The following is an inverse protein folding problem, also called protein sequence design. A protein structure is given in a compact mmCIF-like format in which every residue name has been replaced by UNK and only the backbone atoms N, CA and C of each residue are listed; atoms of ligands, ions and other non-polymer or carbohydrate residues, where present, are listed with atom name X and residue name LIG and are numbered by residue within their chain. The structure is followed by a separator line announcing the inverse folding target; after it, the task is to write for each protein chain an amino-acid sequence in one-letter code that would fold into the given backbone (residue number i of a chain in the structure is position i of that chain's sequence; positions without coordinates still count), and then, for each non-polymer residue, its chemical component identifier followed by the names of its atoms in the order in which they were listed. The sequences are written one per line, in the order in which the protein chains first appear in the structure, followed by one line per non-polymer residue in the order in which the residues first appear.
data_IF_832364733846
#
_entry.id   IF_832364733846
#
_cell.length_a   1.000
_cell.length_b   1.000
_cell.length_c   1.000
_cell.angle_alpha   90.00
_cell.angle_beta   90.00
_cell.angle_gamma   90.00
#
_symmetry.space_group_name_H-M   'P 1'
#
loop_
_entity.id
_entity.type
_entity.pdbx_description
1 polymer ?
#
# COMPACT_ATOMS: atom_id res chain seq x y z
N UNK A 1 -10.36 -11.36 -5.51
CA UNK A 1 -9.84 -10.58 -4.48
C UNK A 1 -10.19 -9.72 -4.44
N UNK A 2 -9.80 -8.89 -3.04
CA UNK A 2 -10.11 -7.64 -2.45
C UNK A 2 -9.24 -6.40 -2.17
N UNK A 3 -9.28 -5.63 -2.83
CA UNK A 3 -8.10 -4.22 -2.32
C UNK A 3 -9.22 -3.20 -1.50
N UNK A 4 -8.56 -2.84 -0.32
CA UNK A 4 -9.10 -2.07 0.60
C UNK A 4 -8.09 -0.64 0.37
N UNK A 5 -8.90 0.33 0.46
CA UNK A 5 -7.71 1.35 0.89
C UNK A 5 -8.65 2.42 1.38
N UNK A 6 -7.86 3.16 2.54
CA UNK A 6 -8.14 3.79 3.63
C UNK A 6 -8.52 5.41 3.38
N UNK A 7 -9.41 5.96 3.77
CA UNK A 7 -9.68 7.52 3.01
C UNK A 7 -8.30 8.37 3.77
N UNK A 8 -7.75 8.10 5.06
CA UNK A 8 -7.07 8.20 5.98
C UNK A 8 -5.66 8.36 4.84
N UNK A 9 -4.95 7.35 3.97
CA UNK A 9 -3.99 6.61 3.32
C UNK A 9 -3.65 7.35 1.84
N UNK A 10 -4.96 7.65 1.47
CA UNK A 10 -5.73 7.98 0.20
C UNK A 10 -5.15 9.38 0.32
N UNK A 11 -5.76 10.26 1.26
CA UNK A 11 -5.33 11.85 1.39
C UNK A 11 -3.66 11.97 2.08
N UNK A 12 -2.97 11.23 2.37
CA UNK A 12 -1.71 11.16 2.59
C UNK A 12 -0.72 10.79 1.27
N UNK A 13 -1.04 10.14 0.40
CA UNK A 13 -0.29 9.24 -0.79
C UNK A 13 -0.76 10.38 -1.87
N UNK A 14 -1.95 11.11 -1.86
CA UNK A 14 -2.56 11.70 -3.35
C UNK A 14 -2.60 13.22 -2.72
N UNK A 15 -2.24 14.38 -2.99
CA UNK A 15 -1.95 15.83 -3.08
C UNK A 15 -3.19 16.67 -2.95
N UNK A 16 -4.43 15.50 -3.12
CA UNK A 16 -5.49 16.36 -3.36
C UNK A 16 -6.72 15.24 -2.75
N UNK A 17 -6.02 14.31 -1.85
CA UNK A 17 -7.39 13.38 -1.29
C UNK A 17 -7.67 12.48 -2.34
N UNK A 18 -7.59 12.63 -3.57
CA UNK A 18 -8.26 11.59 -4.64
C UNK A 18 -7.23 10.93 -5.24
N UNK A 19 -7.58 9.57 -5.55
CA UNK A 19 -6.25 8.85 -6.99
C UNK A 19 -6.59 9.43 -8.16
N UNK A 20 -6.07 9.59 -8.96
CA UNK A 20 -6.12 9.57 -10.43
C UNK A 20 -6.74 8.21 -10.97
N UNK A 21 -7.85 8.22 -12.01
CA UNK A 21 -8.72 7.09 -12.13
C UNK A 21 -7.24 5.66 -12.28
N UNK A 22 -6.26 6.37 -13.58
CA UNK A 22 -5.18 5.45 -14.25
C UNK A 22 -4.31 4.75 -13.23
N UNK A 23 -4.09 6.10 -12.14
CA UNK A 23 -3.19 5.11 -11.06
C UNK A 23 -3.91 4.55 -9.74
N UNK A 24 -5.71 4.21 -9.68
CA UNK A 24 -6.41 3.47 -9.25
C UNK A 24 -6.36 2.31 -9.59
N UNK A 25 -6.65 2.36 -11.03
CA UNK A 25 -6.35 0.91 -11.90
C UNK A 25 -5.28 0.17 -11.94
N UNK A 26 -4.48 1.18 -12.05
CA UNK A 26 -3.06 0.17 -11.59
C UNK A 26 -2.30 -0.10 -10.22
N UNK A 27 -3.08 0.31 -9.19
CA UNK A 27 -2.82 -0.57 -7.66
C UNK A 27 -3.94 -1.56 -7.75
N UNK A 28 -5.06 -1.77 -8.63
CA UNK A 28 -6.11 -2.93 -8.50
C UNK A 28 -5.54 -3.65 -9.72
N UNK A 29 -5.09 -3.30 -10.75
CA UNK A 29 -4.74 -4.50 -11.61
C UNK A 29 -3.42 -5.20 -11.27
N UNK A 30 -2.21 -4.54 -10.72
CA UNK A 30 -1.46 -4.75 -10.21
C UNK A 30 -1.29 -5.60 -9.10
N UNK A 31 -2.15 -5.17 -7.64
CA UNK A 31 -2.45 -6.24 -6.80
C UNK A 31 -3.09 -7.57 -7.24
N UNK A 32 -4.12 -7.63 -8.21
CA UNK A 32 -4.35 -8.70 -8.80
C UNK A 32 -3.43 -9.46 -9.47
N UNK A 33 -2.58 -9.31 -10.32
CA UNK A 33 -2.16 -10.46 -11.32
C UNK A 33 -0.47 -9.82 -11.26
N UNK A 34 0.13 -8.93 -9.97
CA UNK A 34 1.31 -8.21 -10.38
C UNK A 34 2.29 -9.41 -9.31
N UNK A 35 3.58 -9.36 -9.80
CA UNK A 35 4.28 -10.34 -9.07
C UNK A 35 4.86 -9.87 -7.45
N UNK A 36 4.93 -10.39 -6.28
CA UNK A 36 4.63 -9.77 -5.19
C UNK A 36 5.73 -10.03 -4.55
N UNK A 37 6.35 -9.45 -4.09
CA UNK A 37 7.45 -9.69 -3.00
C UNK A 37 7.21 -9.58 -2.03
N UNK A 38 7.48 -10.69 -1.00
CA UNK A 38 7.43 -10.66 0.61
C UNK A 38 8.21 -9.55 1.02
N UNK A 39 8.40 -8.75 1.98
CA UNK A 39 9.11 -7.99 3.01
C UNK A 39 8.87 -8.23 4.17
N UNK A 40 9.93 -7.85 4.81
CA UNK A 40 9.67 -7.73 6.45
C UNK A 40 8.84 -6.45 7.13
N UNK A 41 7.88 -6.74 7.88
CA UNK A 41 7.34 -5.76 8.84
C UNK A 41 7.92 -5.94 10.54
N UNK A 42 6.96 -4.85 10.88
CA UNK A 42 7.41 -4.32 12.02
C UNK A 42 6.42 -4.77 12.74
N UNK A 43 5.76 -5.25 13.97
CA UNK A 43 4.77 -4.78 15.11
C UNK A 43 3.53 -5.70 13.64
N UNK A 44 3.66 -6.48 12.68
CA UNK A 44 2.38 -6.74 12.16
C UNK A 44 1.17 -7.51 12.88
N UNK A 45 0.01 -7.47 12.09
CA UNK A 45 -1.25 -8.00 12.73
C UNK A 45 -0.66 -10.03 12.44
N UNK A 46 -1.42 -10.77 13.77
CA UNK A 46 -1.29 -12.05 13.18
C UNK A 46 -1.95 -11.96 12.16
N UNK A 47 -1.58 -13.25 11.45
CA UNK A 47 -2.20 -13.43 10.27
C UNK A 47 -2.11 -12.46 8.41
N UNK A 48 -1.04 -11.83 8.77
CA UNK A 48 -0.90 -10.72 7.88
C UNK A 48 0.55 -10.79 7.66
N UNK A 49 0.88 -10.15 5.85
CA UNK A 49 2.52 -9.78 5.82
C UNK A 49 2.10 -8.88 5.09
N UNK A 50 3.95 -8.21 5.07
CA UNK A 50 3.54 -7.28 4.13
C UNK A 50 4.08 -7.37 2.39
N UNK A 51 3.28 -6.92 1.28
CA UNK A 51 4.04 -7.23 0.30
C UNK A 51 4.70 -6.05 -0.61
N UNK A 52 5.01 -6.11 -1.59
CA UNK A 52 6.03 -5.42 -2.07
C UNK A 52 5.80 -5.61 -3.79
N UNK A 53 5.10 -4.26 -4.92
CA UNK A 53 5.07 -4.61 -5.82
C UNK A 53 5.80 -3.88 -6.60
N UNK A 54 5.95 -4.14 -8.11
CA UNK A 54 6.74 -2.98 -8.75
C UNK A 54 5.85 -3.06 -9.88
N UNK A 55 6.10 -1.55 -10.36
CA UNK A 55 5.01 -1.52 -11.54
C UNK A 55 5.77 -0.33 -12.44
N UNK A 56 5.15 -0.51 -13.74
CA UNK A 56 5.79 0.43 -14.39
C UNK A 56 4.66 1.68 -15.09
N UNK A 57 4.69 2.85 -15.22
CA UNK A 57 3.12 3.36 -15.65
C UNK A 57 4.34 4.54 -16.64
N UNK A 58 3.58 5.52 -17.13
CA UNK A 58 3.64 6.44 -18.22
C UNK A 58 4.80 7.59 -17.50
N UNK A 59 4.84 7.51 -15.81
CA UNK A 59 5.36 8.40 -14.87
C UNK A 59 7.07 8.09 -14.72
N UNK A 60 6.67 6.89 -14.71
CA UNK A 60 7.88 5.64 -14.60
C UNK A 60 7.46 4.47 -13.59
N UNK A 61 8.68 4.05 -13.22
CA UNK A 61 9.18 2.98 -12.35
C UNK A 61 8.34 3.23 -11.18
N UNK A 62 7.42 2.57 -10.45
CA UNK A 62 6.71 2.94 -8.78
C UNK A 62 6.73 1.60 -8.17
N UNK A 63 6.65 1.53 -6.89
CA UNK A 63 6.55 0.30 -5.92
C UNK A 63 5.37 1.14 -5.12
N UNK A 64 4.60 -0.09 -4.92
CA UNK A 64 3.47 -0.62 -4.37
C UNK A 64 3.97 -1.26 -3.41
N UNK A 65 2.72 -1.41 -2.14
CA UNK A 65 3.21 -1.85 -0.87
C UNK A 65 1.79 -1.87 0.04
N UNK A 66 1.39 -3.21 0.15
CA UNK A 66 0.27 -3.85 0.50
C UNK A 66 0.72 -4.59 2.15
N UNK A 67 -0.36 -4.49 3.08
CA UNK A 67 -0.35 -4.92 4.08
C UNK A 67 -1.64 -6.69 3.74
N UNK A 68 -1.01 -7.43 3.64
CA UNK A 68 -2.31 -8.24 3.38
C UNK A 68 -2.60 -9.72 4.44
N UNK A 69 -4.34 -9.54 3.83
CA UNK A 69 -4.44 -10.90 4.74
C UNK A 69 -3.97 -12.42 4.44
N UNK A 70 -3.46 -13.08 5.31
CA UNK A 70 -2.64 -14.32 4.66
C UNK A 70 -4.39 -15.11 4.22
N UNK A 71 -5.31 -14.86 5.18
CA UNK A 71 -6.19 -16.47 5.11
C UNK A 71 -7.38 -16.00 4.16
N UNK A 72 -7.56 -14.03 3.94
CA UNK A 72 -8.78 -13.49 3.00
C UNK A 72 -7.51 -13.63 1.61
N UNK A 73 -6.90 -12.74 1.53
CA UNK A 73 -6.41 -12.80 0.43
C UNK A 73 -6.31 -11.20 0.49
N UNK A 74 -7.02 -9.95 1.40
CA UNK A 74 -7.29 -9.00 0.82
C UNK A 74 -6.14 -8.22 1.10
N UNK A 75 -5.69 -7.45 0.39
CA UNK A 75 -5.02 -6.35 0.04
C UNK A 75 -5.25 -4.70 0.65
N UNK A 76 -4.34 -4.80 2.09
CA UNK A 76 -4.97 -2.86 2.22
C UNK A 76 -3.55 -2.23 1.33
N UNK A 77 -3.54 -1.39 0.89
CA UNK A 77 -3.39 -0.23 0.54
C UNK A 77 -2.28 0.33 1.41
N UNK A 78 -1.12 0.33 1.26
CA UNK A 78 -0.37 1.30 1.92
C UNK A 78 0.64 2.17 1.17
N UNK A 79 0.86 2.32 0.43
CA UNK A 79 2.22 3.01 -0.30
C UNK A 79 1.92 3.16 -2.09
N UNK A 80 2.23 4.39 -2.64
CA UNK A 80 2.58 4.76 -4.06
C UNK A 80 3.88 5.11 -4.22
N UNK A 81 4.74 4.83 -4.63
CA UNK A 81 6.19 5.12 -4.37
C UNK A 81 6.93 5.26 -5.69
N UNK A 82 7.44 6.12 -6.62
CA UNK A 82 8.16 6.23 -7.02
C UNK A 82 9.73 5.90 -6.54
N UNK A 83 10.32 5.14 -7.94
CA UNK A 83 12.17 5.15 -7.58
C UNK A 83 13.13 5.74 -6.69
N UNK A 84 12.89 6.33 -7.03
CA UNK A 84 13.96 7.77 -6.34
C UNK A 84 13.06 8.66 -5.58
N UNK A 85 12.18 8.45 -4.88
CA UNK A 85 11.00 9.00 -3.55
C UNK A 85 12.31 8.59 -2.02
N UNK A 86 12.41 9.43 -1.25
CA UNK A 86 13.15 9.02 -0.25
C UNK A 86 12.46 7.68 0.99
N UNK A 87 11.12 7.36 0.55
CA UNK A 87 10.30 6.18 0.99
C UNK A 87 10.73 5.02 0.26
N UNK A 88 10.95 5.64 -1.33
CA UNK A 88 10.28 4.63 -2.53
C UNK A 88 11.57 3.86 -2.54
N UNK A 89 12.76 4.34 -2.44
CA UNK A 89 14.16 3.93 -2.91
C UNK A 89 14.31 2.75 -2.17
N UNK A 90 14.38 2.23 -0.78
CA UNK A 90 14.49 1.21 -0.10
C UNK A 90 13.34 0.72 0.63
N UNK A 91 12.40 0.00 -0.05
CA UNK A 91 11.58 0.09 0.72
C UNK A 91 11.23 -1.49 1.59
N UNK A 92 11.97 -1.43 2.62
CA UNK A 92 12.38 -2.09 3.50
C UNK A 92 12.82 -1.34 5.01
N UNK A 93 12.14 -2.26 5.95
CA UNK A 93 12.45 -1.55 7.11
C UNK A 93 14.10 -1.38 8.09
N UNK A 94 14.56 -1.23 7.25
CA UNK A 94 16.85 -0.81 6.96
C UNK A 94 16.53 0.86 6.52
N UNK A 95 15.20 1.34 6.00
CA UNK A 95 14.99 2.50 5.55
C UNK A 95 14.57 3.37 6.70
N UNK A 96 14.66 3.89 7.38
CA UNK A 96 14.35 4.72 8.52
C UNK A 96 12.80 5.81 7.70
N UNK A 97 13.22 6.42 6.51
CA UNK A 97 12.54 7.01 6.08
C UNK A 97 11.02 6.12 5.90
N UNK A 98 11.19 5.24 5.08
CA UNK A 98 10.09 4.03 4.89
C UNK A 98 9.54 3.16 6.21
N UNK A 99 10.38 2.66 7.29
CA UNK A 99 10.11 2.41 8.52
C UNK A 99 9.06 3.30 9.40
N UNK A 100 9.69 4.53 9.29
CA UNK A 100 8.54 5.47 10.37
C UNK A 100 7.36 5.92 9.62
N UNK A 101 6.89 6.08 7.98
CA UNK A 101 6.01 6.12 7.44
C UNK A 101 5.08 4.85 7.30
N UNK A 102 5.82 3.48 7.48
CA UNK A 102 4.82 2.47 7.84
C UNK A 102 4.07 2.48 9.02
N UNK A 103 4.71 2.51 9.94
CA UNK A 103 4.66 2.61 11.40
C UNK A 103 3.08 3.52 11.37
N UNK A 104 3.70 4.88 10.87
CA UNK A 104 2.36 5.64 10.95
C UNK A 104 0.87 5.36 9.91
N UNK A 105 1.64 4.45 9.13
CA UNK A 105 0.02 3.94 8.03
C UNK A 105 -0.52 2.79 8.55
N UNK A 106 0.10 2.29 9.68
CA UNK A 106 -0.17 0.51 9.90
C UNK A 106 -1.16 1.50 11.41
N UNK A 107 -0.94 2.43 11.35
CA UNK A 107 -1.88 3.11 12.70
C UNK A 107 -2.72 3.69 12.29
N UNK A 108 -2.45 4.71 11.31
CA UNK A 108 -3.92 5.37 10.07
C UNK A 108 -4.79 4.04 9.95
N UNK A 109 -4.00 3.22 9.29
CA UNK A 109 -5.16 1.66 8.61
C UNK A 109 -6.06 1.00 9.66
N UNK A 110 -5.75 1.20 11.18
CA UNK A 110 -6.28 0.57 11.67
C UNK A 110 -7.04 1.48 12.70
N UNK A 111 -7.06 2.90 12.90
CA UNK A 111 -8.19 3.52 13.26
C UNK A 111 -9.13 3.78 12.05
N UNK A 112 -8.82 4.09 10.45
CA UNK A 112 -9.85 4.04 9.58
C UNK A 112 -10.77 2.79 9.12
N UNK A 113 -10.05 1.48 9.70
CA UNK A 113 -11.13 0.19 9.93
C UNK A 113 -11.84 0.25 10.89
N UNK A 114 -11.28 0.36 12.14
CA UNK A 114 -12.05 0.99 13.23
C UNK A 114 -13.64 1.80 13.00
N UNK A 115 -13.22 2.78 12.02
CA UNK A 115 -14.45 3.58 12.08
C UNK A 115 -15.31 3.46 10.66
N UNK A 116 -14.45 2.68 10.27
CA UNK A 116 -15.56 2.18 8.16
C UNK A 116 -14.73 3.36 7.55
N UNK A 117 -13.72 3.99 7.50
CA UNK A 117 -13.84 4.77 6.74
C UNK A 117 -12.58 4.47 5.86
N UNK A 118 -13.08 3.83 4.73
CA UNK A 118 -12.52 2.85 3.76
C UNK A 118 -12.59 2.66 2.43
N UNK A 119 -12.71 2.50 0.82
CA UNK A 119 -13.54 1.70 0.33
C UNK A 119 -12.84 0.28 -0.44
N UNK A 120 -13.98 -0.77 -1.15
CA UNK A 120 -13.37 -1.62 -0.96
C UNK A 120 -13.63 -1.73 -2.76
N UNK A 121 -12.50 -2.32 -3.12
CA UNK A 121 -12.33 -2.44 -4.47
C UNK A 121 -12.27 -3.82 -4.74
N UNK A 122 -13.09 -4.82 -5.43
CA UNK A 122 -12.84 -6.24 -6.30
C UNK A 122 -11.88 -5.99 -7.29
N UNK A 123 -11.01 -7.33 -7.19
CA UNK A 123 -10.23 -7.88 -7.76
C UNK A 123 -10.44 -8.65 -8.98
#
# INVERSE_FOLDING_TARGET
MTVVITHSIQRKEFKHGKIPPDVLETIISAYAKGISVPIKGESLPKGSRLVKLYVTTIEGARRLVFLVDVETGTGFFLFYRGKNDPIGKNISIKNPAFRNRLLQYLDLLLSDISAEEYTTYGT
#
